data_IF_279337925598
#
_entry.id   IF_279337925598
#
_cell.length_a   1.000
_cell.length_b   1.000
_cell.length_c   1.000
_cell.angle_alpha   90.00
_cell.angle_beta   90.00
_cell.angle_gamma   90.00
#
_symmetry.space_group_name_H-M   'P 1'
#
loop_
_entity.id
_entity.type
_entity.pdbx_description
1 polymer ?
#
# COMPACT_ATOMS: atom_id res chain seq x y z
N UNK A 1 24.28 -20.51 -2.90
CA UNK A 1 23.73 -19.52 -3.05
C UNK A 1 24.04 -18.93 -1.80
N UNK A 2 24.06 -17.59 -2.10
CA UNK A 2 23.84 -16.97 -0.64
C UNK A 2 22.93 -16.14 -0.39
N UNK A 3 22.33 -17.15 0.83
CA UNK A 3 21.13 -16.19 1.60
C UNK A 3 20.80 -14.80 1.49
N UNK A 4 19.70 -14.64 2.23
CA UNK A 4 20.03 -13.14 2.88
C UNK A 4 19.46 -13.66 4.72
N UNK A 5 19.98 -12.16 5.46
CA UNK A 5 20.01 -12.28 6.38
C UNK A 5 18.79 -11.10 7.08
N UNK A 6 18.03 -11.27 7.74
CA UNK A 6 16.98 -10.44 8.21
C UNK A 6 17.40 -10.09 10.07
N UNK A 7 18.05 -8.16 10.07
CA UNK A 7 18.05 -8.38 11.35
C UNK A 7 17.30 -7.72 12.17
N UNK A 8 16.56 -8.26 12.88
CA UNK A 8 15.72 -7.36 14.17
C UNK A 8 16.13 -7.06 15.10
N UNK A 9 15.54 -6.79 16.35
CA UNK A 9 15.48 -6.22 17.61
C UNK A 9 16.22 -7.63 18.56
N UNK A 10 15.88 -9.15 17.82
CA UNK A 10 15.91 -9.49 18.79
C UNK A 10 16.86 -10.55 18.22
N UNK A 11 17.74 -10.24 17.58
CA UNK A 11 19.10 -10.74 16.62
C UNK A 11 18.69 -10.84 15.06
N UNK A 12 19.85 -11.61 14.49
CA UNK A 12 19.79 -11.81 13.39
C UNK A 12 19.62 -13.30 12.66
N UNK A 13 18.79 -13.67 11.58
CA UNK A 13 18.33 -14.72 11.29
C UNK A 13 18.59 -14.54 9.65
N UNK A 14 19.16 -16.33 9.25
CA UNK A 14 19.36 -16.83 7.92
C UNK A 14 18.49 -16.95 6.60
N UNK A 15 18.21 -16.87 5.66
CA UNK A 15 17.44 -17.29 5.28
C UNK A 15 17.37 -18.04 3.61
N UNK A 16 17.27 -18.64 3.03
CA UNK A 16 17.46 -18.89 1.27
C UNK A 16 17.05 -17.74 0.69
N UNK A 17 16.03 -17.09 0.95
CA UNK A 17 15.00 -16.17 0.20
C UNK A 17 14.67 -15.33 1.31
N UNK A 18 14.28 -14.15 1.08
CA UNK A 18 13.33 -13.54 1.59
C UNK A 18 12.42 -12.50 0.60
N UNK A 19 11.08 -12.62 0.69
CA UNK A 19 10.34 -11.48 0.23
C UNK A 19 9.79 -10.64 1.26
N UNK A 20 10.55 -9.08 -0.06
CA UNK A 20 9.49 -7.77 0.93
C UNK A 20 8.20 -7.62 0.21
N UNK A 21 7.33 -7.51 1.05
CA UNK A 21 6.08 -7.48 0.95
C UNK A 21 5.55 -5.95 1.60
N UNK A 22 6.40 -5.61 1.31
CA UNK A 22 6.10 -4.17 2.00
C UNK A 22 6.34 -3.07 0.85
N UNK A 23 5.95 -1.29 1.28
CA UNK A 23 6.02 -0.45 0.48
C UNK A 23 7.67 -0.53 -0.25
N UNK A 24 7.56 0.05 -1.69
CA UNK A 24 9.13 0.21 -2.38
C UNK A 24 10.18 1.25 -1.46
N UNK A 25 9.18 2.30 -1.00
CA UNK A 25 10.01 3.29 -0.20
C UNK A 25 10.88 2.32 1.18
N UNK A 26 10.26 1.84 2.00
CA UNK A 26 10.04 1.00 3.06
C UNK A 26 11.40 -0.04 2.42
N UNK A 27 10.86 -1.01 1.74
CA UNK A 27 12.28 -1.81 0.88
C UNK A 27 13.74 -1.13 0.68
N UNK A 28 13.42 0.24 0.30
CA UNK A 28 14.47 0.68 0.23
C UNK A 28 15.32 1.10 1.27
N UNK A 29 14.77 1.32 2.63
CA UNK A 29 15.18 1.76 3.72
C UNK A 29 15.62 0.47 4.36
N UNK A 30 15.20 -0.89 4.09
CA UNK A 30 15.57 -1.95 5.05
C UNK A 30 16.51 -2.91 4.39
N UNK A 31 16.57 -2.83 3.14
CA UNK A 31 17.32 -3.71 2.26
C UNK A 31 19.00 -2.99 2.16
N UNK A 32 19.54 -2.79 3.17
CA UNK A 32 21.02 -2.55 3.01
C UNK A 32 22.12 -2.65 2.01
N UNK A 33 22.22 -3.47 1.40
CA UNK A 33 23.25 -4.07 0.29
C UNK A 33 22.55 -4.00 -1.11
N UNK A 34 21.40 -3.67 -0.96
CA UNK A 34 20.46 -3.95 -2.52
C UNK A 34 21.47 -3.30 -3.74
N UNK A 35 21.31 -3.68 -4.75
CA UNK A 35 22.23 -4.19 -6.36
C UNK A 35 21.47 -2.33 -6.94
N UNK A 36 22.31 -1.72 -6.93
CA UNK A 36 22.07 -0.46 -7.82
C UNK A 36 21.09 -0.46 -8.92
N UNK A 37 20.53 -1.36 -9.20
CA UNK A 37 19.61 -1.69 -10.73
C UNK A 37 18.46 -2.05 -10.26
N UNK A 38 18.64 -2.40 -8.90
CA UNK A 38 16.74 -2.82 -7.56
C UNK A 38 16.39 -1.33 -7.10
N UNK A 39 17.81 -0.87 -6.69
CA UNK A 39 17.58 0.99 -6.17
C UNK A 39 17.11 1.52 -7.05
N UNK A 40 17.12 1.36 -8.22
CA UNK A 40 17.41 2.28 -8.95
C UNK A 40 15.48 2.63 -9.82
N UNK A 41 15.26 0.87 -9.87
CA UNK A 41 13.71 1.05 -9.92
C UNK A 41 12.89 1.03 -9.12
N UNK A 42 12.99 0.69 -7.74
CA UNK A 42 12.30 0.98 -6.46
C UNK A 42 12.24 2.39 -6.42
N UNK A 43 12.86 3.44 -6.17
CA UNK A 43 12.62 4.56 -5.95
C UNK A 43 12.07 5.40 -7.18
N UNK A 44 11.43 4.87 -8.21
CA UNK A 44 10.60 5.65 -8.94
C UNK A 44 8.53 5.53 -8.69
N UNK A 45 8.95 4.74 -7.73
CA UNK A 45 7.58 4.06 -6.77
C UNK A 45 7.37 5.06 -5.69
N UNK A 46 6.67 5.83 -5.79
CA UNK A 46 6.53 7.10 -4.31
C UNK A 46 5.57 6.96 -4.37
N UNK A 47 4.90 7.57 -2.61
CA UNK A 47 4.18 7.19 -1.98
C UNK A 47 3.80 8.69 -1.52
N UNK A 48 1.90 9.06 -1.20
CA UNK A 48 1.66 10.19 -0.80
C UNK A 48 0.68 9.64 0.66
N UNK A 49 1.10 10.53 1.78
CA UNK A 49 0.23 10.52 3.15
C UNK A 49 -0.54 11.09 2.51
N UNK A 50 -1.67 9.95 3.52
CA UNK A 50 -3.41 10.38 3.19
C UNK A 50 -3.85 10.76 4.55
N UNK A 51 -4.34 10.95 5.03
CA UNK A 51 -5.09 11.22 6.16
C UNK A 51 -6.44 10.58 6.52
N UNK A 52 -7.29 9.52 7.09
CA UNK A 52 -8.26 9.25 6.96
C UNK A 52 -8.92 9.45 8.21
N UNK A 53 -9.95 10.10 8.94
CA UNK A 53 -10.35 10.52 10.17
C UNK A 53 -11.95 10.04 10.24
N UNK A 54 -12.10 9.10 11.07
CA UNK A 54 -13.34 8.63 11.56
C UNK A 54 -14.13 10.08 12.51
N UNK A 55 -15.20 10.75 12.08
CA UNK A 55 -15.92 11.44 13.08
C UNK A 55 -17.25 11.43 12.86
N UNK A 56 -18.27 12.04 13.38
CA UNK A 56 -19.40 12.49 13.66
C UNK A 56 -19.77 13.64 13.19
N UNK A 57 -19.18 15.00 12.76
CA UNK A 57 -18.85 16.15 12.60
C UNK A 57 -19.91 16.18 11.42
N UNK A 58 -21.10 16.81 11.42
CA UNK A 58 -21.83 16.86 9.93
C UNK A 58 -21.03 18.33 9.48
N UNK A 59 -20.50 19.08 10.12
CA UNK A 59 -20.17 20.42 9.38
C UNK A 59 -18.91 19.86 7.74
N UNK A 60 -18.64 18.49 7.89
CA UNK A 60 -17.66 17.92 6.84
C UNK A 60 -18.52 18.42 5.67
N UNK A 61 -19.94 17.91 5.66
CA UNK A 61 -20.81 17.85 4.36
C UNK A 61 -21.47 19.20 3.91
N UNK A 62 -21.94 19.01 2.42
CA UNK A 62 -22.74 20.35 2.13
C UNK A 62 -23.17 20.51 2.94
N UNK A 63 -23.53 22.01 3.12
CA UNK A 63 -24.97 22.85 3.81
C UNK A 63 -26.06 22.69 3.47
N UNK A 64 -26.59 22.21 2.64
CA UNK A 64 -27.71 21.62 1.88
C UNK A 64 -27.92 20.01 2.12
N UNK A 65 -28.60 19.63 2.69
CA UNK A 65 -28.71 18.29 3.00
C UNK A 65 -29.30 16.98 1.76
N UNK A 66 -29.83 17.98 0.72
CA UNK A 66 -29.93 17.41 -0.12
C UNK A 66 -29.12 17.00 -1.06
N UNK A 67 -27.60 17.68 -1.23
CA UNK A 67 -26.80 17.44 -1.82
C UNK A 67 -25.89 16.14 -1.58
N UNK A 68 -26.37 15.85 -0.50
CA UNK A 68 -25.74 14.85 0.39
C UNK A 68 -25.46 13.75 -0.72
N UNK A 69 -24.37 12.90 -0.78
CA UNK A 69 -24.09 11.81 -1.98
C UNK A 69 -23.34 10.74 -0.77
N UNK A 70 -23.87 9.46 -0.72
CA UNK A 70 -22.51 8.52 0.06
C UNK A 70 -21.38 9.47 0.07
N UNK A 71 -20.36 9.58 -1.12
CA UNK A 71 -19.15 10.09 -1.21
C UNK A 71 -19.08 11.74 -2.05
N UNK A 72 -18.55 12.30 -1.09
CA UNK A 72 -19.19 13.70 -1.45
C UNK A 72 -17.11 14.69 -1.40
N UNK A 73 -17.07 15.31 -2.69
CA UNK A 73 -15.90 15.69 -3.08
C UNK A 73 -15.79 17.22 -2.80
N UNK A 74 -14.69 17.16 -1.99
CA UNK A 74 -14.37 19.04 -1.80
C UNK A 74 -13.28 19.61 -2.37
N UNK A 75 -12.77 20.56 -3.37
CA UNK A 75 -11.98 20.95 -3.68
C UNK A 75 -11.55 22.68 -2.91
N UNK A 76 -10.65 23.19 -2.58
CA UNK A 76 -10.41 24.54 -2.35
C UNK A 76 -8.99 25.25 -3.76
N UNK A 77 -9.49 26.71 -3.87
CA UNK A 77 -8.62 27.14 -4.80
C UNK A 77 -7.46 26.94 -4.68
N UNK A 78 -7.05 26.36 -3.76
CA UNK A 78 -5.26 25.65 -3.86
C UNK A 78 -5.40 24.04 -4.08
N UNK A 79 -6.33 23.80 -5.01
CA UNK A 79 -6.76 22.49 -5.07
C UNK A 79 -5.75 21.50 -4.49
N UNK A 80 -6.52 21.59 -3.04
CA UNK A 80 -6.58 20.31 -1.88
C UNK A 80 -7.92 19.73 -2.39
N UNK A 81 -8.12 18.42 -1.47
CA UNK A 81 -8.79 17.77 -2.28
C UNK A 81 -9.31 17.05 -1.04
N UNK A 82 -10.37 16.59 -0.30
CA UNK A 82 -10.68 15.90 0.33
C UNK A 82 -12.08 15.30 0.13
N UNK A 83 -12.12 13.59 0.26
CA UNK A 83 -13.04 12.84 -0.05
C UNK A 83 -14.13 12.84 1.68
N UNK A 84 -15.33 12.95 1.54
CA UNK A 84 -15.93 12.75 2.75
C UNK A 84 -16.77 11.35 2.61
N UNK A 85 -16.76 10.09 3.38
CA UNK A 85 -17.64 9.42 2.88
C UNK A 85 -18.75 9.29 3.83
N UNK A 86 -19.67 9.32 3.76
CA UNK A 86 -20.60 9.10 4.38
C UNK A 86 -21.72 7.64 4.52
N UNK A 87 -20.68 7.12 5.64
CA UNK A 87 -21.15 5.60 6.12
C UNK A 87 -22.29 5.44 6.66
N UNK A 88 -23.15 5.97 7.03
CA UNK A 88 -24.56 5.62 6.69
C UNK A 88 -25.50 5.20 5.89
N UNK A 89 -25.19 5.84 5.13
CA UNK A 89 -25.42 5.55 3.24
C UNK A 89 -24.72 4.92 2.95
N UNK A 90 -23.63 5.03 2.47
CA UNK A 90 -22.81 3.70 2.11
C UNK A 90 -22.96 2.33 2.67
N UNK A 91 -23.16 2.40 3.82
CA UNK A 91 -23.23 0.67 4.76
C UNK A 91 -24.12 1.00 5.03
N UNK A 92 -25.54 1.37 5.07
CA UNK A 92 -26.82 1.08 6.07
C UNK A 92 -26.68 1.35 7.17
N UNK A 93 -25.64 1.67 7.88
CA UNK A 93 -25.42 1.74 9.33
C UNK A 93 -26.65 2.58 10.05
N UNK A 94 -27.54 2.96 9.66
CA UNK A 94 -29.05 3.11 10.43
C UNK A 94 -29.78 2.05 10.71
N UNK A 95 -30.01 1.03 9.70
CA UNK A 95 -30.37 -0.26 9.78
C UNK A 95 -29.64 -1.21 10.79
N UNK A 96 -28.59 -0.84 10.52
CA UNK A 96 -27.95 -1.51 11.67
C UNK A 96 -28.12 -1.11 13.34
N UNK A 97 -29.23 -0.09 13.69
CA UNK A 97 -29.39 0.70 14.87
C UNK A 97 -28.39 1.54 15.41
N UNK A 98 -27.69 2.70 14.29
CA UNK A 98 -26.83 3.61 14.72
C UNK A 98 -27.65 4.93 14.82
N UNK A 99 -27.40 5.53 15.50
CA UNK A 99 -28.30 6.77 16.13
C UNK A 99 -27.77 8.22 16.04
N UNK A 100 -26.88 8.00 15.27
CA UNK A 100 -26.16 9.35 14.80
C UNK A 100 -25.34 8.73 13.20
N UNK A 101 -25.09 9.91 12.67
CA UNK A 101 -24.04 10.07 11.36
C UNK A 101 -22.37 9.31 12.04
N UNK A 102 -21.85 8.82 10.93
CA UNK A 102 -20.59 8.41 10.83
C UNK A 102 -19.80 8.84 9.20
N UNK A 103 -18.89 9.70 8.59
CA UNK A 103 -18.42 10.00 8.13
C UNK A 103 -17.02 9.32 8.19
N UNK A 104 -16.27 9.71 6.96
CA UNK A 104 -15.11 9.33 6.69
C UNK A 104 -14.38 10.37 5.97
N UNK A 105 -13.36 11.17 6.67
CA UNK A 105 -13.25 11.77 5.60
C UNK A 105 -11.50 11.55 5.33
N UNK A 106 -11.26 11.98 4.04
CA UNK A 106 -9.79 11.47 3.62
C UNK A 106 -9.42 12.89 3.28
N UNK A 107 -8.08 13.34 4.13
CA UNK A 107 -7.47 14.87 3.77
C UNK A 107 -8.26 15.72 4.31
N UNK A 108 -8.91 15.83 5.48
CA UNK A 108 -9.89 16.72 5.81
C UNK A 108 -8.99 18.45 6.26
N UNK A 109 -9.31 18.95 5.52
CA UNK A 109 -8.20 20.43 5.66
C UNK A 109 -9.37 21.60 6.42
N UNK A 110 -10.37 21.29 6.43
CA UNK A 110 -11.23 21.91 7.77
C UNK A 110 -10.88 21.65 9.52
N UNK A 111 -10.99 22.50 10.18
CA UNK A 111 -11.24 22.07 11.69
C UNK A 111 -12.46 21.16 12.26
N UNK A 112 -12.26 19.82 11.93
CA UNK A 112 -13.12 19.33 12.57
C UNK A 112 -13.09 18.99 13.93
N UNK A 113 -14.72 19.68 14.70
CA UNK A 113 -14.37 19.38 16.11
C UNK A 113 -14.30 18.04 16.83
N UNK A 114 -13.13 18.32 17.71
CA UNK A 114 -12.21 17.02 18.16
C UNK A 114 -13.03 16.44 18.85
N UNK A 115 -13.88 16.77 19.51
CA UNK A 115 -15.19 16.06 20.23
C UNK A 115 -16.16 15.13 19.56
N UNK A 116 -15.85 15.26 18.22
CA UNK A 116 -16.47 14.55 17.30
C UNK A 116 -15.50 13.54 16.28
N UNK A 117 -14.50 13.34 16.60
CA UNK A 117 -13.40 12.64 16.18
C UNK A 117 -13.11 11.36 17.47
N UNK A 118 -13.39 10.12 16.25
CA UNK A 118 -13.11 9.15 16.95
C UNK A 118 -12.03 8.12 16.62
N UNK A 119 -11.69 8.47 15.21
CA UNK A 119 -10.30 8.08 14.83
C UNK A 119 -9.43 8.55 13.65
N UNK A 120 -8.32 8.56 14.17
CA UNK A 120 -7.29 9.37 13.06
C UNK A 120 -6.96 7.89 12.64
N UNK A 121 -6.57 7.47 11.15
CA UNK A 121 -5.68 6.89 10.60
C UNK A 121 -4.61 6.99 9.45
N UNK A 122 -3.35 7.41 9.70
CA UNK A 122 -2.70 7.65 8.56
C UNK A 122 -2.11 6.32 7.61
N UNK A 123 -2.35 6.91 6.36
CA UNK A 123 -2.26 6.18 4.76
C UNK A 123 -1.49 6.46 4.03
N UNK A 124 -0.79 5.94 3.54
CA UNK A 124 0.17 5.68 2.43
C UNK A 124 -0.34 5.30 0.99
N UNK A 125 -0.58 6.26 0.16
CA UNK A 125 -0.76 5.64 -1.08
C UNK A 125 -0.12 5.89 -2.57
N UNK A 126 0.29 4.54 -3.24
CA UNK A 126 1.32 4.78 -4.01
C UNK A 126 0.74 5.73 -4.88
N UNK A 127 1.97 6.58 -5.62
CA UNK A 127 1.51 7.44 -6.84
C UNK A 127 2.15 6.77 -8.33
N UNK A 128 1.21 6.45 -8.98
CA UNK A 128 1.93 5.87 -10.19
C UNK A 128 1.51 7.16 -11.50
N UNK A 129 2.75 7.73 -11.37
CA UNK A 129 3.25 8.97 -12.69
C UNK A 129 3.98 7.93 -13.88
N UNK A 130 4.07 8.68 -14.41
CA UNK A 130 4.56 7.85 -15.94
C UNK A 130 5.65 7.25 -16.02
N UNK A 131 6.70 7.45 -15.13
CA UNK A 131 8.01 6.82 -14.88
C UNK A 131 7.71 5.49 -14.51
N UNK A 132 6.77 5.38 -13.07
CA UNK A 132 6.60 4.07 -12.09
C UNK A 132 5.85 3.15 -12.98
N UNK A 133 4.74 3.26 -13.90
CA UNK A 133 3.99 2.60 -14.87
C UNK A 133 5.14 2.02 -16.08
N UNK A 134 6.23 2.48 -16.37
CA UNK A 134 6.60 2.23 -17.38
C UNK A 134 8.02 1.23 -16.95
N UNK A 135 8.23 1.13 -15.97
CA UNK A 135 8.84 1.02 -15.15
C UNK A 135 8.55 -0.93 -14.19
N UNK A 136 7.31 -0.75 -14.21
CA UNK A 136 6.73 -2.04 -13.49
C UNK A 136 6.92 -3.07 -13.56
N UNK A 137 7.49 -3.61 -15.48
CA UNK A 137 7.96 -4.47 -15.99
C UNK A 137 9.54 -5.02 -15.10
N UNK A 138 9.80 -3.67 -14.96
CA UNK A 138 11.49 -3.87 -14.43
C UNK A 138 11.21 -5.07 -12.90
N UNK A 139 9.94 -4.38 -12.57
CA UNK A 139 10.20 -5.01 -11.05
C UNK A 139 9.88 -6.73 -10.99
N UNK A 140 9.51 -7.25 -12.21
CA UNK A 140 9.33 -8.54 -12.54
C UNK A 140 10.09 -9.17 -13.14
N UNK A 141 11.31 -8.09 -13.83
CA UNK A 141 12.56 -9.00 -14.21
C UNK A 141 13.41 -8.93 -13.04
N UNK A 142 13.59 -8.05 -12.25
CA UNK A 142 14.81 -8.00 -11.19
C UNK A 142 13.84 -9.39 -9.52
N UNK A 143 12.79 -9.38 -9.87
CA UNK A 143 12.25 -10.57 -9.21
C UNK A 143 12.79 -12.09 -9.65
N UNK A 144 13.45 -12.54 -10.91
CA UNK A 144 13.66 -13.50 -11.29
C UNK A 144 15.13 -14.18 -10.87
N UNK A 145 16.07 -13.07 -10.16
CA UNK A 145 17.55 -13.92 -9.63
C UNK A 145 17.61 -13.16 -8.19
N UNK A 146 18.78 -13.34 -7.54
CA UNK A 146 18.74 -13.15 -6.15
C UNK A 146 18.49 -13.94 -5.11
N UNK A 147 18.50 -13.44 -3.89
CA UNK A 147 17.45 -13.79 -2.75
C UNK A 147 16.47 -13.16 -2.33
N UNK A 148 16.48 -11.93 -2.36
CA UNK A 148 16.00 -10.57 -2.20
C UNK A 148 14.74 -10.73 -3.41
N UNK A 149 13.18 -10.99 -2.96
CA UNK A 149 12.15 -10.49 -3.95
C UNK A 149 11.25 -9.68 -3.28
N UNK A 150 10.09 -9.27 -4.37
CA UNK A 150 9.31 -7.97 -3.63
C UNK A 150 8.21 -8.25 -4.47
N UNK A 151 7.16 -7.92 -3.43
CA UNK A 151 5.58 -7.78 -4.24
C UNK A 151 5.01 -6.63 -3.34
N UNK A 152 3.88 -6.58 -3.84
CA UNK A 152 2.86 -4.92 -3.58
C UNK A 152 2.04 -4.61 -4.97
N UNK A 153 1.33 -4.07 -4.16
CA UNK A 153 0.36 -3.25 -5.00
C UNK A 153 1.32 -2.15 -5.97
N UNK A 154 2.28 -1.70 -5.86
CA UNK A 154 3.26 -0.34 -6.47
C UNK A 154 3.37 -1.55 -8.28
N UNK A 155 3.20 -2.94 -8.16
CA UNK A 155 3.69 -3.68 -9.32
C UNK A 155 2.38 -3.10 -10.39
N UNK A 156 1.31 -2.72 -10.04
CA UNK A 156 0.05 -2.48 -10.85
C UNK A 156 -0.53 -0.75 -10.62
N UNK A 157 -1.95 -1.28 -10.04
CA UNK A 157 -2.57 0.29 -10.13
C UNK A 157 -2.61 0.65 -8.61
N UNK A 158 -2.26 0.04 -7.37
CA UNK A 158 -2.40 0.37 -6.53
C UNK A 158 -3.61 -0.45 -5.69
N UNK A 159 -4.50 -1.44 -5.84
CA UNK A 159 -5.40 -1.83 -5.71
C UNK A 159 -5.20 -3.18 -4.94
N UNK A 160 -5.87 -3.66 -3.91
CA UNK A 160 -5.46 -4.94 -3.31
C UNK A 160 -5.52 -6.11 -4.20
N UNK A 161 -5.85 -6.46 -5.68
CA UNK A 161 -5.59 -7.17 -6.68
C UNK A 161 -4.73 -7.22 -6.99
N UNK A 162 -3.64 -6.18 -7.17
CA UNK A 162 -2.58 -6.08 -7.47
C UNK A 162 -1.39 -6.62 -7.01
N UNK A 163 -2.17 -6.56 -5.17
CA UNK A 163 -1.26 -6.68 -3.98
C UNK A 163 -0.86 -8.21 -4.25
N UNK A 164 -2.42 -8.87 -4.27
CA UNK A 164 -2.24 -10.60 -4.11
C UNK A 164 -1.65 -10.92 -5.50
N UNK A 165 -2.09 -10.62 -6.49
CA UNK A 165 -1.52 -10.99 -7.81
C UNK A 165 0.00 -10.51 -8.33
N UNK A 166 0.98 -9.61 -7.25
CA UNK A 166 2.07 -9.76 -7.62
C UNK A 166 2.54 -10.29 -6.42
N UNK A 167 1.94 -10.67 -4.98
CA UNK A 167 2.28 -11.96 -4.10
C UNK A 167 2.34 -13.45 -4.80
N UNK A 168 1.71 -13.92 -5.45
CA UNK A 168 1.22 -14.73 -6.05
C UNK A 168 2.76 -15.46 -7.00
N UNK A 169 2.68 -13.95 -7.90
CA UNK A 169 3.82 -13.82 -8.96
C UNK A 169 5.24 -13.88 -8.16
N UNK A 170 5.69 -13.47 -7.31
CA UNK A 170 6.49 -13.80 -6.29
C UNK A 170 7.02 -14.74 -5.77
N UNK A 171 5.76 -16.04 -4.97
CA UNK A 171 5.65 -16.88 -4.45
C UNK A 171 5.64 -18.13 -5.73
N UNK A 172 5.71 -18.12 -6.86
CA UNK A 172 5.68 -19.19 -7.75
C UNK A 172 6.77 -18.48 -8.66
N UNK A 173 7.74 -17.79 -8.81
CA UNK A 173 9.41 -17.67 -8.99
C UNK A 173 10.18 -17.56 -8.19
N UNK A 174 9.89 -18.04 -7.01
CA UNK A 174 10.33 -18.66 -5.98
C UNK A 174 10.43 -19.96 -5.66
N UNK A 175 9.31 -20.18 -5.83
CA UNK A 175 9.39 -22.02 -6.26
C UNK A 175 9.69 -22.60 -7.31
N UNK A 176 10.22 -22.33 -8.42
CA UNK A 176 10.40 -22.68 -9.53
C UNK A 176 12.00 -22.13 -9.73
N UNK A 177 12.53 -21.52 -8.62
CA UNK A 177 13.87 -21.52 -8.38
C UNK A 177 14.38 -22.56 -7.36
N UNK A 178 13.83 -22.95 -6.39
CA UNK A 178 13.91 -24.00 -5.18
C UNK A 178 13.97 -24.87 -6.26
N UNK A 179 13.18 -25.18 -6.77
CA UNK A 179 13.18 -26.78 -7.52
C UNK A 179 14.08 -26.52 -8.44
N UNK A 180 14.25 -25.93 -8.96
CA UNK A 180 15.96 -25.49 -10.12
C UNK A 180 16.97 -26.05 -9.22
N UNK A 181 17.20 -25.21 -8.07
CA UNK A 181 18.20 -25.52 -6.79
C UNK A 181 18.71 -26.77 -6.50
N UNK A 182 16.85 -27.12 -6.02
CA UNK A 182 17.08 -28.90 -5.55
C UNK A 182 18.19 -29.97 -6.91
N UNK A 183 16.85 -29.65 -8.59
CA UNK A 183 17.46 -30.66 -9.30
C UNK A 183 19.16 -30.49 -9.90
N UNK A 184 19.64 -29.44 -9.74
CA UNK A 184 20.71 -29.57 -9.48
C UNK A 184 21.30 -29.99 -8.50
N UNK A 185 21.20 -29.96 -7.60
CA UNK A 185 22.10 -30.23 -6.60
C UNK A 185 22.05 -32.11 -6.48
N UNK A 186 20.87 -32.57 -6.61
CA UNK A 186 20.53 -34.11 -7.14
C UNK A 186 21.29 -34.09 -8.60
N UNK A 187 21.63 -33.81 -9.42
CA UNK A 187 22.58 -34.29 -10.25
C UNK A 187 23.89 -34.26 -9.69
N UNK A 188 24.34 -33.25 -9.32
CA UNK A 188 25.87 -33.70 -8.39
C UNK A 188 26.18 -34.99 -7.59
N UNK A 189 25.01 -35.53 -7.39
CA UNK A 189 25.49 -36.97 -6.89
C UNK A 189 25.32 -37.92 -6.96
#
# INVERSE_FOLDING_TARGET
SRGATIATENGEYEFDAVLMACHSDQTLRLYRDMPEEHRNIMQLFKYQKNQAILHSDESSMPGKRNAWASWNFKVTDDERTCTVYWMNKLQNLYKQGAKRNYFVSINEFQNLDESKIHRIIDYEHPLFDVQAVKNQKELLRINQEGPVHYCGAYFRYGFHEDGLWSGLQAARSLDERLQKSAALAGQER
#
